data_IF_965532375817
#
_entry.id   IF_965532375817
#
_cell.length_a   1.000
_cell.length_b   1.000
_cell.length_c   1.000
_cell.angle_alpha   90.00
_cell.angle_beta   90.00
_cell.angle_gamma   90.00
#
_symmetry.space_group_name_H-M   'P 1'
#
loop_
_entity.id
_entity.type
_entity.pdbx_description
1 polymer ?
#
# COMPACT_ATOMS: atom_id res chain seq x y z
N UNK A 1 -1.16 57.09 -2.60
CA UNK A 1 -1.48 55.72 -2.79
C UNK A 1 -1.25 54.64 -1.87
N UNK A 2 -3.21 54.10 -2.15
CA UNK A 2 -3.41 52.92 -1.27
C UNK A 2 -3.00 52.28 -1.93
N UNK A 3 -2.38 50.95 -1.55
CA UNK A 3 -2.16 49.33 -1.97
C UNK A 3 -3.68 48.54 -1.23
N UNK A 4 -4.34 48.68 -1.79
CA UNK A 4 -5.54 47.88 -1.81
C UNK A 4 -5.36 46.13 -1.82
N UNK A 5 -4.90 45.68 -0.25
CA UNK A 5 -4.61 44.26 -0.08
C UNK A 5 -6.00 43.37 -0.33
N UNK A 6 -5.91 42.46 -1.33
CA UNK A 6 -6.96 41.52 -2.15
C UNK A 6 -6.96 40.43 -1.31
N UNK A 7 -7.57 40.34 -0.21
CA UNK A 7 -8.28 39.22 0.63
C UNK A 7 -8.63 38.03 -0.28
N UNK A 8 -7.95 37.07 -0.69
CA UNK A 8 -8.51 36.15 -1.05
C UNK A 8 -9.54 35.28 -0.12
N UNK A 9 -11.04 35.48 0.00
CA UNK A 9 -11.86 34.49 0.94
C UNK A 9 -11.52 32.95 0.15
N UNK A 10 -11.00 32.57 0.87
CA UNK A 10 -11.52 30.58 0.43
C UNK A 10 -11.95 30.30 1.56
N UNK A 11 -13.41 29.76 1.11
CA UNK A 11 -14.56 29.45 2.39
C UNK A 11 -13.84 28.15 2.59
N UNK A 12 -13.91 27.97 4.01
CA UNK A 12 -13.62 26.29 4.83
C UNK A 12 -12.62 26.36 5.58
N UNK A 13 -11.34 27.19 5.63
CA UNK A 13 -10.83 27.15 6.94
C UNK A 13 -10.52 27.58 7.64
N UNK A 14 -10.86 26.60 9.42
CA UNK A 14 -10.86 27.24 10.16
C UNK A 14 -9.54 27.14 10.68
N UNK A 15 -8.97 28.11 11.27
CA UNK A 15 -7.49 28.67 12.12
C UNK A 15 -7.82 28.29 13.34
N UNK A 16 -7.03 27.47 14.18
CA UNK A 16 -7.37 26.94 15.43
C UNK A 16 -6.34 27.61 16.52
N UNK A 17 -4.66 27.66 15.62
CA UNK A 17 -3.81 28.73 17.03
C UNK A 17 -3.13 29.51 15.39
N UNK A 18 -2.56 30.42 16.27
CA UNK A 18 -0.90 31.34 15.67
C UNK A 18 -0.28 31.25 16.48
N UNK A 19 1.03 30.17 16.52
CA UNK A 19 2.23 30.22 17.15
C UNK A 19 2.97 31.33 16.41
N UNK A 20 4.38 31.28 17.59
CA UNK A 20 5.50 31.57 16.72
C UNK A 20 6.23 31.24 15.56
N UNK A 21 5.78 29.80 15.38
CA UNK A 21 6.52 28.99 14.61
C UNK A 21 5.44 28.67 13.07
N UNK A 22 4.09 29.83 13.09
CA UNK A 22 3.11 29.83 11.94
C UNK A 22 1.99 29.23 12.16
N UNK A 23 1.40 28.73 11.29
CA UNK A 23 0.08 28.57 11.36
C UNK A 23 -0.34 27.07 10.97
N UNK A 24 -1.46 26.63 12.23
CA UNK A 24 -1.23 25.20 12.55
C UNK A 24 -2.99 25.21 11.70
N UNK A 25 -2.91 24.22 10.41
CA UNK A 25 -4.20 23.70 9.49
C UNK A 25 -4.47 22.92 10.26
N UNK A 26 -5.60 22.53 10.28
CA UNK A 26 -6.78 20.74 10.70
C UNK A 26 -6.83 19.94 9.65
N UNK A 27 -6.09 20.22 8.17
CA UNK A 27 -5.85 19.52 7.56
C UNK A 27 -4.45 18.71 7.63
N UNK A 28 -4.03 17.52 7.81
CA UNK A 28 -2.96 17.28 8.06
C UNK A 28 -2.37 17.00 6.58
N UNK A 29 -2.77 17.39 5.91
CA UNK A 29 -2.13 16.46 4.02
C UNK A 29 -1.78 17.88 3.47
N UNK A 30 -2.50 19.32 4.25
CA UNK A 30 -2.05 20.66 3.75
C UNK A 30 -0.73 21.19 4.40
N UNK A 31 0.50 21.34 3.46
CA UNK A 31 2.04 21.64 3.61
C UNK A 31 1.54 23.14 2.91
N UNK A 32 1.90 24.16 3.65
CA UNK A 32 2.04 25.58 3.17
C UNK A 32 3.31 26.01 3.40
N UNK A 33 3.82 26.26 2.16
CA UNK A 33 5.68 26.52 2.11
C UNK A 33 5.62 28.25 1.87
N UNK A 34 6.17 28.76 3.23
CA UNK A 34 6.58 30.05 3.43
C UNK A 34 7.96 30.30 3.03
N UNK A 35 8.53 30.13 1.72
CA UNK A 35 9.98 30.05 1.22
C UNK A 35 9.64 31.81 0.59
N UNK A 36 8.79 32.77 1.01
CA UNK A 36 9.05 33.80 0.86
C UNK A 36 9.78 35.24 1.62
N UNK A 37 10.78 35.75 1.14
CA UNK A 37 11.61 36.83 1.89
C UNK A 37 10.35 37.81 1.79
N UNK A 38 10.32 38.27 3.19
CA UNK A 38 9.76 39.85 3.52
C UNK A 38 10.96 40.72 4.09
N UNK A 39 11.10 41.36 3.27
CA UNK A 39 12.49 41.97 3.58
C UNK A 39 12.30 42.81 5.35
N UNK A 40 13.19 43.57 5.37
CA UNK A 40 13.36 44.49 6.68
C UNK A 40 13.78 44.01 8.07
N UNK A 41 14.75 43.82 8.26
CA UNK A 41 15.49 43.98 9.96
C UNK A 41 16.24 42.36 9.94
N UNK A 42 17.30 42.42 10.97
CA UNK A 42 17.75 41.28 11.46
C UNK A 42 17.23 40.18 11.90
N UNK A 43 17.76 38.73 11.18
CA UNK A 43 17.73 37.58 12.07
C UNK A 43 15.94 36.74 11.52
N UNK A 44 16.33 36.70 10.27
CA UNK A 44 15.36 35.66 8.61
C UNK A 44 15.80 33.85 9.20
N UNK A 45 15.35 33.73 10.75
CA UNK A 45 15.48 32.20 10.92
C UNK A 45 15.12 31.27 9.67
N UNK A 46 15.74 30.73 9.03
CA UNK A 46 15.34 29.49 8.39
C UNK A 46 14.44 28.33 8.74
N UNK A 47 13.08 28.85 8.74
CA UNK A 47 12.33 27.48 9.17
C UNK A 47 12.65 26.38 8.09
N UNK A 48 13.11 25.58 8.22
CA UNK A 48 13.14 24.37 8.36
C UNK A 48 11.48 23.39 7.78
N UNK A 49 12.09 23.18 6.72
CA UNK A 49 10.89 22.33 6.09
C UNK A 49 10.91 21.04 7.07
N UNK A 50 9.41 21.43 7.77
CA UNK A 50 8.71 20.08 8.85
C UNK A 50 7.38 19.62 7.95
N UNK A 51 8.50 17.97 7.23
CA UNK A 51 7.59 17.08 7.10
C UNK A 51 6.70 16.40 8.36
N UNK A 52 5.42 16.87 8.08
CA UNK A 52 4.37 16.01 9.10
C UNK A 52 4.63 14.43 9.06
N UNK A 53 5.04 13.91 10.56
CA UNK A 53 5.74 12.47 10.90
C UNK A 53 4.01 11.83 10.09
N UNK A 54 4.18 10.77 9.49
CA UNK A 54 2.72 9.88 9.39
C UNK A 54 2.10 9.69 10.50
N UNK A 55 0.78 9.58 10.47
CA UNK A 55 0.12 9.07 11.70
C UNK A 55 -0.63 7.94 10.63
N UNK A 56 -1.02 6.70 11.54
CA UNK A 56 -1.82 5.41 11.06
C UNK A 56 -3.32 5.97 11.22
N UNK A 57 -3.83 5.67 10.79
CA UNK A 57 -5.22 6.17 10.66
C UNK A 57 -5.88 7.60 10.31
N UNK A 58 -4.81 8.21 9.50
CA UNK A 58 -4.91 8.53 8.38
C UNK A 58 -4.88 7.93 7.22
N UNK A 59 -4.94 8.92 5.82
CA UNK A 59 -4.81 8.65 4.50
C UNK A 59 -3.95 8.92 3.82
N UNK A 60 -2.99 8.02 3.36
CA UNK A 60 -1.68 7.90 3.10
C UNK A 60 -1.74 8.40 1.18
N UNK A 61 -1.24 9.44 0.41
CA UNK A 61 -1.26 9.77 -0.78
C UNK A 61 0.12 9.67 -1.26
N UNK A 62 -0.29 8.32 -2.11
CA UNK A 62 1.22 8.12 -2.87
C UNK A 62 1.46 8.43 -4.40
N UNK A 63 2.30 9.26 -5.07
CA UNK A 63 2.41 9.18 -6.60
C UNK A 63 3.20 7.94 -6.58
N UNK A 64 2.68 7.21 -7.72
CA UNK A 64 3.34 6.03 -7.89
C UNK A 64 4.02 6.35 -9.35
N UNK A 65 4.88 6.11 -9.91
CA UNK A 65 6.29 6.34 -11.50
C UNK A 65 7.05 5.35 -11.42
N UNK A 66 6.59 4.76 -12.92
CA UNK A 66 7.87 3.84 -13.16
C UNK A 66 8.45 4.02 -13.47
N UNK A 67 9.50 4.99 -12.81
CA UNK A 67 10.76 5.68 -12.75
C UNK A 67 11.63 4.65 -11.67
N UNK A 68 10.51 4.17 -10.61
CA UNK A 68 10.97 3.56 -9.45
C UNK A 68 11.37 2.22 -9.61
N UNK A 69 10.45 1.25 -11.22
CA UNK A 69 10.87 0.26 -11.46
C UNK A 69 10.26 -0.35 -10.91
N UNK A 70 8.92 -0.16 -10.10
CA UNK A 70 7.90 -0.89 -9.52
C UNK A 70 6.65 -1.14 -9.73
N UNK A 71 5.83 0.34 -10.17
CA UNK A 71 4.85 0.47 -10.41
C UNK A 71 4.52 0.33 -11.64
N UNK A 72 3.50 -0.48 -12.20
CA UNK A 72 3.40 -0.47 -13.93
C UNK A 72 2.70 0.61 -14.59
N UNK A 73 2.49 1.52 -14.29
CA UNK A 73 1.95 2.70 -14.54
C UNK A 73 2.05 4.19 -13.42
N UNK A 74 1.93 4.82 -14.32
CA UNK A 74 1.98 6.02 -13.36
C UNK A 74 0.73 6.39 -13.23
N UNK A 75 0.51 6.49 -11.29
CA UNK A 75 -0.79 7.17 -10.61
C UNK A 75 -0.61 7.76 -9.68
N UNK A 76 -1.18 8.20 -9.08
CA UNK A 76 -1.92 9.17 -7.59
C UNK A 76 -2.78 7.87 -6.70
N UNK A 77 -2.41 7.68 -6.26
CA UNK A 77 -3.19 7.11 -5.12
C UNK A 77 -3.34 7.56 -3.96
N UNK A 78 -4.60 7.32 -3.12
CA UNK A 78 -4.98 7.72 -1.62
C UNK A 78 -5.21 6.35 -1.02
N UNK A 79 -4.34 5.82 -0.15
CA UNK A 79 -4.67 4.75 0.99
C UNK A 79 -5.46 5.07 2.22
N UNK A 80 -6.22 4.20 2.25
CA UNK A 80 -6.61 4.23 3.86
C UNK A 80 -5.63 3.64 4.62
N UNK A 81 -5.15 4.02 6.12
CA UNK A 81 -4.76 3.27 6.96
C UNK A 81 -4.81 2.93 8.08
N UNK A 82 -5.29 2.10 8.89
CA UNK A 82 -5.47 1.05 10.21
C UNK A 82 -4.22 0.96 10.97
N UNK A 83 -4.20 1.44 12.17
CA UNK A 83 -3.63 0.56 13.41
C UNK A 83 -4.54 -0.84 13.43
N UNK A 84 -3.67 -2.28 13.91
CA UNK A 84 -4.09 -3.09 14.16
C UNK A 84 -3.35 -4.01 14.93
N UNK A 85 -3.29 -4.61 16.14
CA UNK A 85 -2.68 -6.17 16.81
C UNK A 85 -2.53 -7.27 15.93
N UNK A 86 -3.54 -7.71 15.03
CA UNK A 86 -3.87 -9.04 14.32
C UNK A 86 -2.89 -9.39 13.40
N UNK A 87 -1.44 -8.82 13.73
CA UNK A 87 -0.12 -9.70 13.28
C UNK A 87 0.09 -9.76 14.69
N UNK A 88 -0.47 -9.92 15.89
CA UNK A 88 0.73 -10.09 16.95
C UNK A 88 0.91 -8.65 17.44
N UNK A 89 1.29 -7.75 17.23
CA UNK A 89 1.39 -6.45 17.91
C UNK A 89 1.03 -5.27 17.13
N UNK A 90 0.25 -3.51 17.45
CA UNK A 90 0.13 -2.74 17.14
C UNK A 90 0.76 -2.36 15.95
N UNK A 91 0.40 -2.35 14.52
CA UNK A 91 1.09 -1.89 13.77
C UNK A 91 0.26 -1.17 12.77
N UNK A 92 0.79 -0.57 12.01
CA UNK A 92 0.04 0.29 10.69
C UNK A 92 -0.15 -0.17 9.36
N UNK A 93 -1.58 -0.74 9.25
CA UNK A 93 -1.69 -1.44 7.47
C UNK A 93 -2.13 -0.74 6.79
N UNK A 94 -2.17 -0.31 5.03
CA UNK A 94 -2.75 0.13 4.18
C UNK A 94 -4.08 -0.84 3.99
N UNK A 95 -5.36 -0.01 4.20
CA UNK A 95 -6.89 -1.20 3.69
C UNK A 95 -6.89 -1.71 2.63
N UNK A 96 -5.96 -1.51 1.71
CA UNK A 96 -5.95 -1.50 0.12
C UNK A 96 -4.77 -2.35 -0.11
N UNK A 97 -4.97 -3.52 -1.11
CA UNK A 97 -4.06 -3.47 -2.09
C UNK A 97 -3.06 -2.92 -2.91
N UNK A 98 -1.45 -3.15 -2.72
CA UNK A 98 -0.72 -1.86 -2.83
C UNK A 98 -1.27 -1.54 -4.81
N UNK A 99 -1.07 -0.71 -5.39
CA UNK A 99 -1.57 -0.27 -6.46
C UNK A 99 -3.04 -0.14 -6.86
N UNK A 100 -3.60 -0.53 -5.89
CA UNK A 100 -5.51 -0.42 -6.15
C UNK A 100 -6.09 1.17 -6.19
N UNK A 101 -6.64 1.38 -7.03
CA UNK A 101 -7.28 2.89 -7.14
C UNK A 101 -8.22 3.12 -6.17
N UNK A 102 -9.02 2.47 -5.47
CA UNK A 102 -10.47 2.24 -4.84
C UNK A 102 -9.99 1.16 -4.09
N UNK A 103 -11.04 1.65 -2.57
CA UNK A 103 -11.35 0.28 -2.02
C UNK A 103 -12.21 -0.49 -2.20
N UNK A 104 -11.95 -1.99 -1.70
CA UNK A 104 -12.78 -3.15 -2.32
C UNK A 104 -14.25 -2.24 -1.92
N UNK A 105 -15.31 -2.82 -2.51
CA UNK A 105 -16.49 -2.79 -2.32
C UNK A 105 -17.14 -3.74 -1.49
N UNK A 106 -16.53 -5.16 -1.92
CA UNK A 106 -17.11 -6.08 -1.08
C UNK A 106 -15.90 -7.18 -0.90
N UNK A 107 -16.41 -8.64 -0.31
CA UNK A 107 -15.08 -9.19 -0.24
C UNK A 107 -14.87 -10.11 -1.85
N UNK A 108 -15.94 -10.42 -2.86
CA UNK A 108 -15.70 -10.81 -3.95
C UNK A 108 -16.05 -9.29 -4.84
N UNK A 109 -15.43 -8.65 -4.65
CA UNK A 109 -15.26 -7.22 -5.33
C UNK A 109 -13.66 -7.89 -6.70
N UNK A 110 -14.60 -7.64 -8.10
CA UNK A 110 -13.75 -8.13 -9.15
C UNK A 110 -13.40 -7.26 -9.96
N UNK A 111 -13.58 -5.92 -9.53
CA UNK A 111 -13.04 -4.78 -10.11
C UNK A 111 -11.29 -4.48 -10.37
N UNK A 112 -10.96 -3.94 -11.16
CA UNK A 112 -9.29 -4.09 -11.28
C UNK A 112 -9.42 -2.62 -10.24
N UNK A 113 -9.92 -1.92 -10.32
CA UNK A 113 -9.69 -0.62 -9.47
C UNK A 113 -9.12 -1.00 -8.18
N UNK A 114 -9.76 -2.06 -7.42
CA UNK A 114 -9.55 -2.64 -6.36
C UNK A 114 -8.43 -4.01 -6.36
N UNK A 115 -8.29 -4.34 -7.40
CA UNK A 115 -7.42 -5.94 -7.25
C UNK A 115 -5.61 -5.09 -6.58
N UNK A 116 -5.45 -4.00 -7.31
CA UNK A 116 -3.82 -3.55 -6.82
C UNK A 116 -3.18 -4.12 -8.42
N UNK A 117 -2.20 -4.48 -7.65
CA UNK A 117 -1.07 -5.20 -8.39
C UNK A 117 -1.19 -6.24 -8.16
N UNK A 118 0.07 -7.08 -8.80
CA UNK A 118 0.37 -8.69 -8.72
C UNK A 118 2.30 -8.36 -8.52
N UNK A 119 2.43 -9.35 -7.72
CA UNK A 119 4.12 -9.05 -7.59
C UNK A 119 4.66 -10.59 -7.61
N UNK A 120 5.55 -11.38 -8.15
CA UNK A 120 6.41 -12.28 -8.45
C UNK A 120 6.99 -12.18 -6.74
N UNK A 121 7.45 -13.15 -6.36
CA UNK A 121 8.32 -13.35 -5.04
C UNK A 121 9.63 -12.71 -5.10
N UNK A 122 10.10 -11.75 -4.43
CA UNK A 122 11.10 -11.24 -4.13
C UNK A 122 11.52 -10.49 -5.23
N UNK A 123 10.60 -9.85 -5.64
CA UNK A 123 10.76 -9.25 -7.38
C UNK A 123 10.27 -7.94 -7.32
N UNK A 124 11.02 -6.33 -7.29
CA UNK A 124 10.46 -4.91 -7.10
C UNK A 124 9.35 -4.62 -8.40
N UNK A 125 9.20 -5.79 -9.54
CA UNK A 125 8.44 -5.03 -10.45
C UNK A 125 6.79 -5.57 -10.23
N UNK A 126 5.75 -4.37 -10.62
CA UNK A 126 4.40 -4.78 -10.50
C UNK A 126 4.00 -5.09 -11.77
N UNK A 127 3.14 -5.87 -11.49
CA UNK A 127 2.17 -6.03 -12.61
C UNK A 127 0.64 -6.09 -12.77
N UNK A 128 0.12 -5.22 -13.66
CA UNK A 128 -1.58 -4.97 -13.56
C UNK A 128 -2.06 -5.63 -14.19
N UNK A 129 -3.46 -6.55 -13.98
CA UNK A 129 -4.02 -7.09 -14.88
C UNK A 129 -5.54 -6.69 -14.86
N UNK A 130 -5.87 -6.77 -16.11
CA UNK A 130 -7.19 -6.36 -16.33
C UNK A 130 -8.06 -7.80 -16.12
N UNK A 131 -7.99 -8.93 -16.10
CA UNK A 131 -8.72 -10.27 -16.09
C UNK A 131 -8.30 -11.00 -17.52
N UNK A 132 -7.80 -10.49 -18.70
CA UNK A 132 -7.80 -10.83 -20.01
C UNK A 132 -6.06 -10.58 -20.31
N UNK A 133 -5.57 -9.52 -19.88
CA UNK A 133 -3.72 -9.44 -20.02
C UNK A 133 -3.17 -8.82 -18.71
N UNK A 134 -1.83 -8.62 -18.87
CA UNK A 134 -0.95 -7.70 -17.93
C UNK A 134 -0.21 -7.04 -18.02
N UNK A 135 -0.18 -5.94 -17.72
CA UNK A 135 0.69 -4.59 -17.87
C UNK A 135 1.84 -4.85 -16.80
N UNK A 136 3.02 -4.85 -17.36
CA UNK A 136 3.64 -5.04 -18.12
C UNK A 136 3.16 -6.51 -18.42
N UNK A 137 4.01 -7.02 -19.60
CA UNK A 137 3.44 -8.62 -19.67
C UNK A 137 4.41 -9.44 -18.60
N UNK A 138 3.28 -10.29 -18.05
CA UNK A 138 3.91 -11.44 -17.07
C UNK A 138 4.36 -12.20 -17.86
N UNK A 139 5.74 -12.42 -17.82
CA UNK A 139 6.57 -13.58 -18.10
C UNK A 139 6.87 -14.65 -17.21
N UNK A 140 6.67 -15.98 -17.43
CA UNK A 140 6.86 -16.76 -16.47
C UNK A 140 8.44 -16.76 -16.37
N UNK A 141 9.49 -16.81 -15.35
CA UNK A 141 10.68 -16.67 -15.13
C UNK A 141 11.12 -17.68 -14.36
N UNK A 142 11.57 -18.70 -14.39
CA UNK A 142 12.65 -19.56 -13.22
C UNK A 142 13.25 -18.65 -12.33
N UNK A 143 12.42 -19.07 -11.14
CA UNK A 143 13.18 -18.29 -10.22
C UNK A 143 14.08 -19.09 -8.94
N UNK A 144 15.20 -19.20 -9.07
CA UNK A 144 16.02 -19.89 -7.94
C UNK A 144 16.60 -18.99 -7.08
N UNK A 145 15.59 -18.96 -6.34
CA UNK A 145 16.02 -17.78 -4.63
C UNK A 145 15.46 -18.27 -3.36
N UNK A 146 16.57 -17.92 -2.44
CA UNK A 146 16.81 -18.46 -1.24
C UNK A 146 16.59 -17.63 -0.23
N UNK A 147 16.72 -16.47 -0.70
CA UNK A 147 16.47 -15.19 0.60
C UNK A 147 15.02 -14.72 0.78
N UNK A 148 14.64 -14.67 1.66
CA UNK A 148 13.54 -13.75 2.26
C UNK A 148 13.68 -12.83 1.15
N UNK A 149 12.19 -11.80 1.17
CA UNK A 149 12.13 -10.69 0.25
C UNK A 149 12.88 -9.64 1.09
N UNK A 150 14.10 -9.14 -0.23
CA UNK A 150 14.47 -7.68 0.71
C UNK A 150 14.32 -7.04 0.54
N UNK A 151 14.51 -5.84 1.38
CA UNK A 151 14.18 -4.79 0.85
C UNK A 151 14.14 -3.82 -0.21
N UNK A 152 15.60 -3.87 -1.17
CA UNK A 152 15.80 -3.34 -2.17
C UNK A 152 14.86 -3.86 -3.10
N UNK A 153 13.83 -4.84 -2.92
CA UNK A 153 12.99 -5.20 -4.27
C UNK A 153 11.36 -5.26 -3.33
N UNK A 154 11.19 -4.38 -2.04
CA UNK A 154 10.18 -4.45 -1.14
C UNK A 154 9.00 -3.59 -1.74
N UNK A 155 8.01 -4.22 -2.62
CA UNK A 155 6.89 -2.57 -3.15
C UNK A 155 6.47 -2.19 -1.76
N UNK A 156 6.18 -2.33 -0.54
CA UNK A 156 5.70 -1.40 0.12
C UNK A 156 6.93 -0.74 0.78
N UNK A 157 8.06 -0.91 0.57
CA UNK A 157 9.31 -0.11 1.11
C UNK A 157 9.97 0.75 0.26
N UNK A 158 9.43 0.46 -1.05
CA UNK A 158 9.76 1.37 -2.15
C UNK A 158 9.07 2.31 -2.45
N UNK A 159 7.89 1.80 -2.43
CA UNK A 159 6.41 2.85 -3.05
C UNK A 159 6.02 3.97 -1.89
N UNK A 160 6.00 3.09 -0.59
CA UNK A 160 5.01 4.05 0.56
C UNK A 160 6.36 4.72 1.71
N UNK A 161 7.41 4.00 1.28
CA UNK A 161 8.65 4.89 2.09
C UNK A 161 9.24 3.79 3.02
N UNK A 162 9.71 4.78 4.11
CA UNK A 162 10.90 3.75 5.33
C UNK A 162 9.30 3.31 6.43
N UNK A 163 10.00 2.29 6.95
CA UNK A 163 8.97 1.75 7.85
C UNK A 163 7.99 1.10 7.20
N UNK A 164 7.68 0.98 6.05
CA UNK A 164 6.37 0.29 5.82
C UNK A 164 7.27 -0.99 4.67
N UNK A 165 6.83 -2.22 4.86
CA UNK A 165 7.32 -3.37 4.58
C UNK A 165 5.98 -4.83 3.89
N UNK A 166 6.23 -5.40 3.17
CA UNK A 166 5.55 -6.67 3.16
C UNK A 166 5.59 -7.44 4.50
N UNK A 167 4.41 -7.93 5.09
CA UNK A 167 4.12 -9.05 6.46
C UNK A 167 5.13 -10.22 6.33
N UNK A 168 5.49 -10.42 7.34
CA UNK A 168 6.25 -11.80 7.39
C UNK A 168 5.31 -13.24 7.02
N UNK A 169 5.87 -14.19 7.29
CA UNK A 169 4.34 -15.59 7.48
C UNK A 169 4.33 -15.60 9.04
N UNK A 170 5.08 -14.94 10.20
CA UNK A 170 4.48 -15.00 11.41
C UNK A 170 3.24 -14.06 11.48
N UNK A 171 3.54 -13.16 11.16
CA UNK A 171 2.36 -11.71 10.92
C UNK A 171 0.96 -12.63 10.59
N UNK A 172 1.17 -12.93 9.88
CA UNK A 172 0.28 -13.63 8.42
C UNK A 172 -0.31 -15.12 9.76
N UNK A 173 0.58 -15.81 9.99
CA UNK A 173 -0.23 -16.63 11.13
C UNK A 173 -1.18 -15.98 12.05
N UNK A 174 -0.65 -14.62 12.55
CA UNK A 174 -1.76 -14.02 13.66
C UNK A 174 -2.82 -13.37 13.00
N UNK A 175 -2.59 -12.74 11.83
CA UNK A 175 -3.96 -12.65 11.43
C UNK A 175 -4.92 -13.58 10.81
N UNK A 176 -4.51 -15.02 10.83
CA UNK A 176 -5.13 -16.01 10.71
C UNK A 176 -5.41 -16.64 11.55
N UNK A 177 -4.82 -16.71 12.49
CA UNK A 177 -5.23 -17.39 13.91
C UNK A 177 -6.95 -16.60 14.79
N UNK A 178 -6.95 -15.36 14.38
CA UNK A 178 -8.15 -14.24 15.02
C UNK A 178 -9.08 -14.39 13.96
N UNK A 179 -9.60 -15.50 13.73
CA UNK A 179 -11.09 -15.31 12.69
C UNK A 179 -11.18 -14.84 11.32
N UNK A 180 -10.62 -15.28 10.86
CA UNK A 180 -10.00 -14.37 9.55
C UNK A 180 -10.89 -14.00 8.21
N UNK A 181 -11.46 -16.01 8.66
CA UNK A 181 -12.14 -15.83 7.35
C UNK A 181 -13.33 -15.15 7.58
N UNK A 182 -14.25 -14.69 8.35
CA UNK A 182 -15.76 -13.95 9.06
C UNK A 182 -15.19 -12.56 9.40
N UNK A 183 -14.03 -12.24 9.05
CA UNK A 183 -13.41 -10.47 9.36
C UNK A 183 -12.77 -9.81 8.26
N UNK A 184 -12.17 -11.29 6.75
CA UNK A 184 -11.13 -10.75 5.82
C UNK A 184 -11.61 -9.47 5.30
N UNK A 185 -12.71 -9.46 4.92
CA UNK A 185 -13.48 -8.20 4.28
C UNK A 185 -14.15 -6.70 5.21
N UNK A 186 -15.19 -7.49 6.46
CA UNK A 186 -16.08 -7.04 7.57
C UNK A 186 -14.76 -6.23 8.34
N UNK A 187 -13.76 -7.03 8.71
CA UNK A 187 -12.23 -6.38 9.47
C UNK A 187 -11.62 -5.21 9.26
N UNK A 188 -10.57 -4.68 10.20
CA UNK A 188 -10.39 -3.39 9.60
C UNK A 188 -9.00 -3.64 8.66
N UNK A 189 -8.71 -4.79 7.70
CA UNK A 189 -7.84 -4.39 6.72
C UNK A 189 -8.45 -4.71 5.65
N UNK A 190 -9.73 -4.56 5.48
CA UNK A 190 -10.57 -4.61 4.18
C UNK A 190 -10.25 -5.76 3.03
N UNK A 191 -10.00 -7.13 3.44
CA UNK A 191 -9.36 -8.02 2.67
C UNK A 191 -10.31 -8.17 1.26
N UNK A 192 -9.96 -8.59 0.23
CA UNK A 192 -10.93 -9.31 -0.62
C UNK A 192 -10.18 -10.00 -1.89
N UNK A 193 -11.09 -10.83 -2.33
CA UNK A 193 -10.49 -11.55 -2.97
C UNK A 193 -9.90 -11.22 -5.01
N UNK A 194 -8.87 -10.98 -4.53
CA UNK A 194 -8.07 -10.41 -5.97
C UNK A 194 -7.37 -11.29 -6.90
N UNK A 195 -7.57 -12.42 -6.42
CA UNK A 195 -6.96 -13.19 -7.40
C UNK A 195 -5.66 -13.43 -7.19
N UNK A 196 -4.92 -14.42 -8.38
CA UNK A 196 -3.68 -14.04 -8.62
C UNK A 196 -3.16 -14.45 -9.84
N UNK A 197 -2.53 -13.83 -10.35
CA UNK A 197 -1.75 -14.39 -12.22
C UNK A 197 -0.93 -15.48 -11.86
N UNK A 198 -1.02 -16.70 -12.45
CA UNK A 198 -0.78 -17.65 -12.73
C UNK A 198 0.40 -17.94 -13.57
N UNK A 199 1.58 -18.56 -13.23
CA UNK A 199 3.13 -18.94 -13.48
C UNK A 199 3.01 -19.73 -14.66
N UNK A 200 1.85 -20.33 -14.77
CA UNK A 200 1.50 -21.54 -16.42
C UNK A 200 0.10 -21.03 -17.19
N UNK A 201 0.31 -21.74 -17.90
CA UNK A 201 -1.31 -21.12 -18.80
C UNK A 201 -1.45 -19.54 -19.08
N UNK A 202 -0.14 -19.17 -20.20
CA UNK A 202 -0.33 -18.08 -20.33
C UNK A 202 -0.23 -17.01 -19.42
N UNK A 203 -0.23 -17.22 -18.19
CA UNK A 203 0.02 -16.03 -17.15
C UNK A 203 -1.42 -15.27 -17.05
N UNK A 204 -2.74 -16.28 -16.64
CA UNK A 204 -4.03 -15.78 -16.71
C UNK A 204 -3.69 -15.70 -15.57
N UNK A 205 -4.91 -13.93 -15.16
CA UNK A 205 -5.93 -14.09 -13.78
C UNK A 205 -6.60 -15.23 -13.53
N UNK A 206 -6.18 -15.73 -11.88
CA UNK A 206 -6.94 -16.95 -11.35
C UNK A 206 -7.51 -16.78 -10.35
N UNK A 207 -8.82 -17.24 -10.09
CA UNK A 207 -9.45 -16.76 -8.88
C UNK A 207 -9.86 -15.62 -8.20
N UNK A 208 -10.14 -14.26 -9.13
CA UNK A 208 -10.45 -13.46 -8.85
C UNK A 208 -11.93 -13.31 -8.35
N UNK A 209 -12.53 -12.57 -7.53
CA UNK A 209 -13.78 -12.91 -6.38
C UNK A 209 -13.98 -14.04 -6.02
N UNK A 210 -13.47 -14.69 -6.00
CA UNK A 210 -13.36 -15.78 -5.15
C UNK A 210 -11.91 -16.73 -4.29
N UNK A 211 -11.31 -15.80 -4.53
CA UNK A 211 -9.65 -16.39 -3.50
C UNK A 211 -8.94 -15.18 -3.38
N UNK A 212 -8.35 -15.17 -2.10
CA UNK A 212 -7.58 -14.16 -1.68
C UNK A 212 -5.72 -14.32 -1.94
N UNK A 213 -4.95 -13.70 -2.25
CA UNK A 213 -3.91 -14.41 -2.39
C UNK A 213 -2.67 -13.26 -2.20
N UNK A 214 -2.23 -13.33 -0.60
CA UNK A 214 -1.01 -12.03 -0.44
C UNK A 214 -0.01 -12.81 0.51
N UNK A 215 1.06 -12.32 -0.55
CA UNK A 215 2.33 -12.22 -0.11
C UNK A 215 2.84 -12.45 1.11
N UNK A 216 3.90 -13.27 1.78
CA UNK A 216 4.34 -12.87 3.08
C UNK A 216 5.77 -12.37 2.79
N UNK A 217 6.40 -11.77 3.38
CA UNK A 217 8.03 -11.63 3.12
C UNK A 217 8.67 -12.96 3.21
N UNK A 218 8.99 -14.20 3.32
CA UNK A 218 9.01 -15.06 4.20
C UNK A 218 9.36 -16.14 3.00
N UNK A 219 10.50 -16.34 3.17
CA UNK A 219 10.82 -17.36 2.10
C UNK A 219 10.69 -18.85 2.74
N UNK A 220 10.56 -19.88 1.43
CA UNK A 220 10.15 -21.40 1.55
C UNK A 220 11.62 -22.06 1.37
N UNK A 221 11.57 -22.13 0.18
CA UNK A 221 12.80 -22.87 -0.42
C UNK A 221 13.31 -22.09 -1.73
N UNK A 222 14.05 -23.01 -2.86
CA UNK A 222 14.63 -22.26 -3.93
C UNK A 222 13.63 -21.95 -4.96
N UNK A 223 12.14 -22.56 -4.84
CA UNK A 223 10.84 -22.18 -5.45
C UNK A 223 9.97 -21.91 -5.17
N UNK A 224 9.80 -22.30 -3.85
CA UNK A 224 8.77 -21.67 -3.18
C UNK A 224 8.33 -20.75 -2.23
N UNK A 225 7.20 -19.99 -1.74
CA UNK A 225 7.43 -19.15 -0.76
C UNK A 225 5.76 -18.96 -0.41
N UNK A 226 5.78 -18.34 1.54
CA UNK A 226 4.68 -18.28 2.03
C UNK A 226 4.08 -17.11 1.64
N UNK A 227 2.96 -17.45 1.70
CA UNK A 227 1.54 -16.67 1.04
C UNK A 227 0.81 -16.87 2.17
N UNK A 228 -0.58 -15.55 2.50
CA UNK A 228 -1.76 -15.95 2.99
C UNK A 228 -2.93 -16.07 1.90
N UNK A 229 -3.73 -17.23 2.23
CA UNK A 229 -4.73 -17.78 1.32
C UNK A 229 -5.97 -18.00 2.22
N UNK A 230 -7.20 -17.13 1.35
CA UNK A 230 -8.45 -17.31 1.76
C UNK A 230 -9.23 -17.50 0.82
N UNK A 231 -10.54 -18.09 0.95
CA UNK A 231 -11.38 -18.82 0.43
C UNK A 231 -12.35 -18.02 0.61
N UNK A 232 -13.40 -17.70 -0.63
CA UNK A 232 -14.73 -17.05 -0.34
C UNK A 232 -15.85 -18.07 0.15
N UNK A 233 -16.02 -19.56 -0.59
CA UNK A 233 -16.65 -20.20 -0.14
C UNK A 233 -15.80 -21.65 0.57
N UNK A 234 -15.35 -21.08 1.94
CA UNK A 234 -14.40 -22.66 2.64
C UNK A 234 -14.53 -21.94 4.35
N UNK A 235 -14.64 -22.46 4.93
CA UNK A 235 -14.17 -21.77 6.58
C UNK A 235 -13.26 -21.85 6.67
N UNK A 236 -12.62 -22.28 6.48
CA UNK A 236 -11.00 -22.09 6.52
C UNK A 236 -9.87 -21.02 6.19
N UNK A 237 -8.89 -20.72 6.38
CA UNK A 237 -7.87 -20.21 5.51
C UNK A 237 -6.59 -20.59 6.01
N UNK A 238 -5.26 -20.40 5.46
CA UNK A 238 -4.47 -21.17 5.78
C UNK A 238 -3.12 -20.14 4.81
N UNK A 239 -1.51 -20.52 5.87
CA UNK A 239 -0.50 -20.05 5.13
C UNK A 239 -0.35 -21.28 4.19
N UNK A 240 -0.20 -21.08 2.80
CA UNK A 240 -0.09 -21.74 1.77
C UNK A 240 1.61 -21.39 1.24
N UNK A 241 2.10 -22.46 0.66
CA UNK A 241 3.10 -22.63 -0.13
C UNK A 241 2.41 -22.32 -1.82
N UNK A 242 3.37 -21.01 -2.13
CA UNK A 242 3.01 -20.60 -3.74
C UNK A 242 4.28 -20.29 -4.25
N UNK A 243 4.15 -20.67 -5.44
CA UNK A 243 5.31 -20.61 -6.46
C UNK A 243 5.56 -18.99 -6.74
N UNK A 244 6.97 -18.79 -6.62
CA UNK A 244 7.09 -17.49 -6.65
C UNK A 244 7.41 -17.08 -7.80
N UNK A 245 7.34 -17.58 -8.97
CA UNK A 245 6.94 -17.07 -10.34
C UNK A 245 5.23 -16.39 -10.65
N UNK A 246 4.76 -17.11 -9.85
CA UNK A 246 3.50 -16.51 -9.37
C UNK A 246 3.17 -15.34 -9.51
N UNK A 247 2.04 -14.45 -9.96
CA UNK A 247 1.62 -13.01 -9.21
C UNK A 247 0.81 -12.68 -8.44
N UNK A 248 1.12 -12.87 -6.74
CA UNK A 248 0.39 -12.48 -5.41
C UNK A 248 0.17 -10.97 -5.30
N UNK A 249 -0.91 -10.64 -5.00
CA UNK A 249 -1.39 -9.24 -4.27
C UNK A 249 -0.27 -9.40 -3.16
N UNK A 250 0.08 -8.12 -2.91
CA UNK A 250 1.08 -6.99 -1.98
C UNK A 250 0.10 -6.51 -0.68
N UNK A 251 -0.33 -6.59 0.23
CA UNK A 251 -0.70 -5.70 1.56
C UNK A 251 0.48 -5.36 2.25
N UNK A 252 0.76 -4.29 2.53
CA UNK A 252 1.79 -3.29 3.07
C UNK A 252 1.38 -3.20 4.91
N UNK A 253 2.20 -3.06 5.55
CA UNK A 253 2.10 -3.13 6.64
C UNK A 253 3.57 -2.11 7.47
N UNK A 254 3.51 -1.67 8.75
CA UNK A 254 4.69 -0.48 9.15
C UNK A 254 4.40 -0.62 10.52
N UNK A 255 6.14 -0.68 10.64
CA UNK A 255 6.77 -1.32 12.31
C UNK A 255 6.22 0.56 13.01
#
# INVERSE_FOLDING_TARGET
>A
MYRTLFFILIPFLSFTQLTKTGFRHTNPNLYIDFSGRIGGGKGLERFGKQTLAFVCGNSLTIIHTTTKGVAPLNKTVTYGTVKSSLSGSEKCWITQNLGSTNQATSETDVSESAAGWYWKFNKKKGYKNNGTSSTPTFTPTYTNEISNWVVSNDPCAIELGAGWRIPTVTEWNNVNSSNLRAQAYAGPLKMHAAGYVSNGNNSVLMNRGSQFFYWSSTNSDATIAKGLVIYTTQTYNQISNNDKDAGLSVRCIRD
#
